data_IF_875459126600
#
_entry.id   IF_875459126600
#
_cell.length_a   1.000
_cell.length_b   1.000
_cell.length_c   1.000
_cell.angle_alpha   90.00
_cell.angle_beta   90.00
_cell.angle_gamma   90.00
#
_symmetry.space_group_name_H-M   'P 1'
#
loop_
_entity.id
_entity.type
_entity.pdbx_description
1 polymer ?
#
# COMPACT_ATOMS: atom_id res chain seq x y z
N UNK A 1 34.08 2.17 -14.51
CA UNK A 1 32.74 1.43 -15.23
C UNK A 1 31.74 1.12 -14.39
N UNK A 2 30.47 1.04 -14.43
CA UNK A 2 29.62 0.49 -13.76
C UNK A 2 29.09 -0.97 -14.36
N UNK A 3 29.19 -2.16 -13.77
CA UNK A 3 28.30 -3.22 -13.98
C UNK A 3 27.73 -3.68 -13.43
N UNK A 4 26.03 -3.25 -14.19
CA UNK A 4 25.17 -4.04 -13.59
C UNK A 4 24.78 -5.38 -13.89
N UNK A 5 24.25 -6.30 -12.90
CA UNK A 5 24.04 -7.70 -12.51
C UNK A 5 23.04 -7.77 -11.97
N UNK A 6 21.88 -8.96 -12.94
CA UNK A 6 21.03 -9.13 -12.30
C UNK A 6 20.74 -10.50 -11.88
N UNK A 7 20.06 -10.64 -10.79
CA UNK A 7 19.36 -11.95 -10.13
C UNK A 7 18.36 -12.39 -10.10
N UNK A 8 17.76 -13.55 -10.08
CA UNK A 8 16.16 -14.23 -10.35
C UNK A 8 16.05 -13.93 -8.64
N UNK A 9 16.64 -15.02 -8.35
CA UNK A 9 16.15 -15.04 -6.73
C UNK A 9 16.98 -14.16 -5.52
N UNK A 10 16.66 -13.85 -4.46
CA UNK A 10 17.08 -13.00 -3.21
C UNK A 10 18.11 -13.86 -2.45
N UNK A 11 18.46 -15.35 -2.40
CA UNK A 11 19.13 -16.16 -2.09
C UNK A 11 20.46 -16.01 -2.76
N UNK A 12 20.57 -16.15 -4.16
CA UNK A 12 21.55 -15.99 -4.71
C UNK A 12 22.40 -14.64 -4.64
N UNK A 13 21.74 -13.37 -4.84
CA UNK A 13 21.79 -11.75 -4.53
C UNK A 13 22.61 -11.77 -3.66
N UNK A 14 22.12 -12.39 -2.06
CA UNK A 14 22.24 -12.36 -0.79
C UNK A 14 24.30 -13.01 -0.59
N UNK A 15 24.22 -14.28 -1.45
CA UNK A 15 25.45 -14.88 -1.40
C UNK A 15 26.25 -14.27 -2.45
N UNK A 16 26.02 -13.82 -3.44
CA UNK A 16 27.04 -13.01 -3.99
C UNK A 16 27.64 -11.51 -3.31
N UNK A 17 26.60 -10.96 -2.65
CA UNK A 17 27.30 -9.64 -1.96
C UNK A 17 28.06 -10.11 -0.70
N UNK A 18 27.67 -11.18 -0.36
CA UNK A 18 28.58 -12.02 1.05
C UNK A 18 30.12 -12.46 0.53
N UNK A 19 29.68 -13.17 -0.32
CA UNK A 19 31.45 -13.17 -1.34
C UNK A 19 32.03 -12.69 -1.89
N UNK A 20 31.56 -10.95 -2.07
CA UNK A 20 32.43 -10.13 -2.59
C UNK A 20 32.30 -10.14 -4.22
N UNK A 21 31.43 -11.15 -4.84
CA UNK A 21 30.64 -10.97 -6.21
C UNK A 21 30.52 -10.06 -6.99
N UNK A 22 29.31 -9.25 -5.67
CA UNK A 22 29.24 -7.76 -6.11
C UNK A 22 29.45 -7.06 -5.53
N UNK A 23 29.63 -5.27 -5.62
CA UNK A 23 30.21 -4.66 -4.54
C UNK A 23 28.86 -4.15 -3.92
N UNK A 24 27.80 -4.11 -4.65
CA UNK A 24 26.32 -3.60 -3.91
C UNK A 24 25.84 -4.09 -4.62
N UNK A 25 23.97 -4.45 -3.44
CA UNK A 25 22.96 -5.28 -3.52
C UNK A 25 21.71 -4.25 -3.34
N UNK A 26 21.12 -4.01 -4.15
CA UNK A 26 19.89 -3.01 -4.38
C UNK A 26 18.76 -3.86 -4.62
N UNK A 27 17.60 -3.71 -3.64
CA UNK A 27 16.07 -4.04 -3.48
C UNK A 27 16.49 -5.84 -3.61
N UNK A 28 15.19 -6.49 -3.66
CA UNK A 28 15.28 -7.82 -3.78
C UNK A 28 15.36 -8.60 -2.35
N UNK A 29 16.15 -8.12 -1.93
CA UNK A 29 16.93 -8.44 -0.41
C UNK A 29 15.66 -8.66 0.25
N UNK A 30 15.31 -9.85 1.32
CA UNK A 30 13.72 -10.21 2.06
C UNK A 30 14.53 -9.44 3.52
N UNK A 31 13.34 -9.21 4.58
CA UNK A 31 13.92 -8.24 5.23
C UNK A 31 14.92 -9.40 6.47
N UNK A 32 14.65 -10.68 6.57
CA UNK A 32 15.44 -11.18 7.26
C UNK A 32 16.79 -11.77 6.53
N UNK A 33 17.27 -11.65 5.15
CA UNK A 33 18.65 -11.20 4.42
C UNK A 33 18.90 -9.70 5.02
N UNK A 34 18.47 -8.90 4.98
CA UNK A 34 19.09 -7.48 5.77
C UNK A 34 19.12 -7.54 7.40
N UNK A 35 18.56 -8.28 8.19
CA UNK A 35 18.92 -8.37 8.87
C UNK A 35 20.40 -9.46 9.33
N UNK A 36 20.34 -10.72 8.57
CA UNK A 36 21.73 -11.49 8.53
C UNK A 36 22.78 -10.58 8.01
N UNK A 37 22.79 -9.70 6.93
CA UNK A 37 23.60 -9.05 6.59
C UNK A 37 23.94 -7.95 7.42
N UNK A 38 23.75 -7.46 8.20
CA UNK A 38 24.06 -6.30 9.29
C UNK A 38 24.62 -6.95 9.86
N UNK A 39 24.64 -8.09 10.28
CA UNK A 39 25.28 -8.96 11.30
C UNK A 39 26.89 -9.31 10.86
N UNK A 40 26.90 -9.12 9.65
CA UNK A 40 28.02 -10.06 8.45
C UNK A 40 29.31 -8.42 8.65
N UNK A 41 30.46 -8.33 9.25
CA UNK A 41 31.24 -7.83 9.48
C UNK A 41 31.87 -7.16 8.14
N UNK A 42 31.98 -8.18 6.98
CA UNK A 42 32.24 -7.53 5.40
C UNK A 42 30.98 -6.60 5.27
N UNK A 43 29.80 -6.80 5.38
CA UNK A 43 29.07 -6.09 4.73
C UNK A 43 28.63 -4.99 4.97
N UNK A 44 28.25 -3.92 4.53
CA UNK A 44 27.35 -2.41 5.48
C UNK A 44 26.05 -2.74 4.89
N UNK A 45 24.90 -2.43 5.43
CA UNK A 45 23.61 -2.35 5.47
C UNK A 45 23.56 -0.72 5.50
N UNK A 46 23.17 -0.32 4.36
CA UNK A 46 23.22 0.81 4.61
C UNK A 46 21.11 1.37 4.20
N UNK A 47 20.76 1.68 5.22
CA UNK A 47 19.14 2.03 4.97
C UNK A 47 18.72 3.86 5.08
N UNK A 48 17.83 4.04 4.39
CA UNK A 48 17.65 5.62 4.09
C UNK A 48 15.96 5.51 3.44
N UNK A 49 15.41 6.44 3.40
CA UNK A 49 14.30 7.05 2.74
C UNK A 49 14.12 5.95 1.59
N UNK A 50 13.13 5.62 1.06
CA UNK A 50 12.89 5.13 0.06
C UNK A 50 11.63 5.78 -0.56
N UNK A 51 11.27 5.43 -2.04
CA UNK A 51 10.19 5.78 -2.37
C UNK A 51 9.27 4.75 -2.80
N UNK A 52 9.59 3.95 -2.30
CA UNK A 52 8.97 2.42 -3.06
C UNK A 52 7.40 2.51 -1.58
N UNK A 53 6.22 2.06 -2.02
CA UNK A 53 5.19 2.33 -1.04
C UNK A 53 4.44 0.79 -1.39
N UNK A 54 4.28 0.79 -0.49
CA UNK A 54 2.72 -0.99 -0.28
C UNK A 54 1.55 -0.15 0.48
N UNK A 55 0.18 -0.61 -0.47
CA UNK A 55 -0.54 0.18 0.11
C UNK A 55 -1.90 -0.80 -0.35
N UNK A 56 -2.98 -0.81 0.91
CA UNK A 56 -4.38 -1.46 0.38
C UNK A 56 -5.18 -0.68 -0.66
N UNK A 57 -5.62 -1.23 -2.50
CA UNK A 57 -6.68 -0.66 -2.81
C UNK A 57 -7.62 -1.05 -2.69
N UNK A 58 -8.86 -0.12 -2.51
CA UNK A 58 -9.88 -0.50 -2.98
C UNK A 58 -10.65 0.06 -4.44
N UNK A 59 -11.36 -0.92 -4.84
CA UNK A 59 -12.21 -1.01 -6.34
C UNK A 59 -13.63 -0.56 -5.73
N UNK A 60 -13.47 0.73 -6.36
CA UNK A 60 -14.81 1.56 -6.00
C UNK A 60 -16.09 0.76 -6.77
N UNK A 61 -15.99 0.25 -7.99
CA UNK A 61 -16.76 -0.57 -8.30
C UNK A 61 -17.56 -2.01 -7.58
N UNK A 62 -16.62 -2.73 -6.97
CA UNK A 62 -17.22 -3.80 -6.37
C UNK A 62 -16.50 -4.26 -5.00
N UNK A 63 -16.43 -3.04 -4.07
CA UNK A 63 -15.64 -3.17 -2.28
C UNK A 63 -16.89 -3.64 -2.21
N UNK A 64 -17.29 -3.67 -0.99
CA UNK A 64 -18.30 -4.12 0.03
C UNK A 64 -19.22 -2.65 -0.23
N UNK A 65 -20.25 -2.27 -0.47
CA UNK A 65 -21.54 -1.09 -1.07
C UNK A 65 -20.76 -0.44 -2.37
N UNK A 66 -19.97 -1.26 -3.05
CA UNK A 66 -19.28 -0.17 -4.29
C UNK A 66 -20.28 -0.31 -5.06
N UNK A 67 -20.36 0.36 -6.19
CA UNK A 67 -21.11 1.44 -7.42
C UNK A 67 -22.06 0.26 -8.09
N UNK A 68 -21.30 -1.07 -8.65
CA UNK A 68 -21.79 -1.86 -9.27
C UNK A 68 -22.76 -3.34 -8.08
N UNK A 69 -22.29 -2.98 -6.45
CA UNK A 69 -22.98 -3.90 -5.73
C UNK A 69 -24.51 -3.49 -5.86
N UNK A 70 -25.53 -4.94 -5.65
CA UNK A 70 -26.68 -4.53 -5.11
C UNK A 70 -27.43 -3.75 -4.47
N UNK A 71 -26.37 -3.92 -3.57
CA UNK A 71 -26.93 -3.33 -1.94
C UNK A 71 -25.62 -1.22 -2.45
N UNK A 72 -25.24 -1.00 -3.55
CA UNK A 72 -24.54 0.03 -3.52
C UNK A 72 -24.95 1.76 -2.59
N UNK A 73 -23.78 1.81 -1.90
CA UNK A 73 -24.28 2.96 -0.84
C UNK A 73 -22.46 3.49 -0.58
N UNK A 74 -22.33 4.56 -0.78
CA UNK A 74 -21.12 5.66 -1.48
C UNK A 74 -20.85 5.54 0.46
N UNK A 75 -22.01 6.44 1.11
CA UNK A 75 -21.87 6.15 2.57
C UNK A 75 -21.17 5.23 3.75
N UNK A 76 -21.66 3.75 2.82
CA UNK A 76 -21.64 2.93 3.52
C UNK A 76 -19.94 2.03 2.92
N UNK A 77 -19.79 2.54 1.64
CA UNK A 77 -18.42 2.02 1.04
C UNK A 77 -17.36 2.87 2.00
N UNK A 78 -17.81 4.05 2.10
CA UNK A 78 -16.65 5.22 3.16
C UNK A 78 -16.02 4.38 4.17
N UNK A 79 -17.35 4.19 5.11
CA UNK A 79 -17.21 4.08 6.14
C UNK A 79 -16.58 2.85 6.52
N UNK A 80 -16.43 1.79 5.52
CA UNK A 80 -15.97 0.54 5.32
C UNK A 80 -14.61 0.96 5.04
N UNK A 81 -13.82 1.57 4.12
CA UNK A 81 -12.48 2.06 3.98
C UNK A 81 -11.98 2.60 5.57
N UNK A 82 -12.89 3.39 5.76
CA UNK A 82 -12.37 4.11 7.03
C UNK A 82 -12.11 3.22 8.43
N UNK A 83 -13.11 2.39 8.54
CA UNK A 83 -13.18 1.01 9.18
C UNK A 83 -11.67 0.24 9.23
N UNK A 84 -11.52 -0.22 7.99
CA UNK A 84 -10.21 -0.68 8.13
C UNK A 84 -8.95 0.23 8.24
N UNK A 85 -8.83 1.42 7.96
CA UNK A 85 -7.74 2.44 8.10
C UNK A 85 -7.29 2.61 9.87
N UNK A 86 -8.84 2.16 10.96
CA UNK A 86 -8.82 2.89 11.88
C UNK A 86 -8.24 1.61 12.33
N UNK A 87 -7.87 0.07 11.99
CA UNK A 87 -7.98 -1.28 12.15
C UNK A 87 -6.27 -2.21 12.00
N UNK A 88 -6.00 -1.37 10.63
CA UNK A 88 -4.53 -1.67 10.43
C UNK A 88 -3.16 -0.73 11.33
N UNK A 89 -2.82 -1.96 12.50
CA UNK A 89 -1.39 -1.30 13.13
C UNK A 89 -0.30 -1.27 11.96
N UNK A 90 0.23 -0.49 11.13
CA UNK A 90 1.31 -0.34 10.65
C UNK A 90 2.62 -0.40 10.92
N UNK A 91 2.81 0.00 12.58
CA UNK A 91 3.76 -0.73 13.54
C UNK A 91 4.35 -2.12 13.92
N UNK A 92 3.01 -2.95 13.66
CA UNK A 92 3.11 -4.13 14.26
C UNK A 92 4.17 -4.82 12.79
N UNK A 93 2.84 -4.27 11.69
CA UNK A 93 3.79 -4.94 9.93
C UNK A 93 5.30 -4.48 10.27
N UNK A 94 5.27 -3.60 9.98
CA UNK A 94 6.97 -2.95 9.54
C UNK A 94 8.08 -3.77 10.73
N UNK A 95 7.35 -3.59 12.00
CA UNK A 95 8.01 -4.68 13.14
C UNK A 95 8.34 -6.26 13.00
N UNK A 96 7.47 -6.99 12.46
CA UNK A 96 7.26 -8.08 13.06
C UNK A 96 7.07 -8.60 11.26
N UNK A 97 6.98 -8.28 10.31
CA UNK A 97 7.00 -8.80 9.54
C UNK A 97 8.06 -8.14 8.37
N UNK A 98 8.47 -7.16 8.54
CA UNK A 98 9.52 -5.86 8.12
C UNK A 98 10.86 -5.41 8.58
N UNK A 99 10.55 -6.38 9.53
CA UNK A 99 11.85 -6.52 10.53
C UNK A 99 12.10 -4.84 10.42
N UNK A 100 11.31 -3.89 10.48
CA UNK A 100 12.19 -2.48 10.23
C UNK A 100 12.88 -1.67 8.90
N UNK A 101 12.17 -2.40 7.96
CA UNK A 101 12.77 -2.71 6.30
C UNK A 101 12.07 -1.45 6.07
N UNK A 102 10.88 -1.37 6.49
CA UNK A 102 9.60 -0.67 6.26
C UNK A 102 9.21 0.52 6.93
N UNK A 103 8.89 1.80 6.59
CA UNK A 103 8.51 2.40 7.57
C UNK A 103 6.80 2.64 7.68
N UNK A 104 5.89 2.86 8.69
CA UNK A 104 5.04 3.18 8.67
C UNK A 104 4.46 4.76 7.74
N UNK A 105 3.89 4.60 6.85
CA UNK A 105 3.36 5.45 6.36
C UNK A 105 1.85 6.52 6.81
N UNK A 106 1.68 7.82 6.40
CA UNK A 106 0.18 8.11 6.36
C UNK A 106 -0.02 9.43 5.32
N UNK A 107 1.21 9.38 4.53
CA UNK A 107 1.08 10.27 3.39
C UNK A 107 0.93 9.57 2.04
N UNK A 108 0.56 9.97 1.44
CA UNK A 108 0.67 9.12 -0.33
C UNK A 108 1.95 9.77 -0.54
N UNK A 109 2.62 10.67 -0.08
CA UNK A 109 4.00 11.43 -0.94
C UNK A 109 4.26 10.71 0.60
N UNK A 110 5.84 10.24 -0.03
CA UNK A 110 6.70 9.17 0.88
C UNK A 110 7.66 10.76 1.58
N UNK A 111 7.64 10.52 2.98
CA UNK A 111 9.04 10.89 3.58
C UNK A 111 10.04 11.29 3.26
N UNK A 112 10.45 12.96 3.18
CA UNK A 112 11.86 13.41 2.49
C UNK A 112 10.87 14.11 1.00
N UNK A 113 10.21 13.86 0.72
CA UNK A 113 9.31 14.78 -0.72
C UNK A 113 8.49 16.38 -0.08
N UNK A 114 8.86 17.05 -0.72
CA UNK A 114 7.75 17.95 -0.73
C UNK A 114 6.50 18.11 -0.72
N UNK A 115 5.55 18.31 0.01
CA UNK A 115 4.49 18.39 0.37
C UNK A 115 3.91 16.99 1.05
N UNK A 116 5.02 16.18 1.51
CA UNK A 116 4.97 15.12 2.50
C UNK A 116 4.28 15.60 3.78
N UNK A 117 2.77 15.03 4.61
CA UNK A 117 2.39 15.10 6.02
C UNK A 117 1.48 14.35 6.83
N UNK A 118 1.84 13.86 7.68
CA UNK A 118 1.33 13.05 8.36
C UNK A 118 -0.09 13.60 9.08
N UNK A 119 -0.86 13.92 8.49
CA UNK A 119 -2.40 14.77 8.51
C UNK A 119 -3.02 13.39 8.72
N UNK A 120 -2.93 11.99 7.95
CA UNK A 120 -4.07 11.17 7.60
C UNK A 120 -3.45 10.18 9.01
N UNK A 121 -2.37 10.39 10.14
CA UNK A 121 -2.46 9.64 11.35
C UNK A 121 -2.97 10.09 12.23
N UNK A 122 -3.35 11.08 12.69
CA UNK A 122 -4.18 11.80 13.53
C UNK A 122 -5.75 12.14 12.90
N UNK A 123 -6.16 11.71 11.70
CA UNK A 123 -7.54 10.93 11.54
C UNK A 123 -7.63 9.73 11.89
N UNK A 124 -6.76 9.16 11.64
CA UNK A 124 -7.13 7.08 11.74
C UNK A 124 -6.77 6.62 13.27
N UNK A 125 -7.27 5.59 13.47
CA UNK A 125 -6.73 4.68 15.06
C UNK A 125 -7.15 5.87 15.75
N UNK A 126 -6.05 5.67 16.92
CA UNK A 126 -5.84 6.50 18.22
C UNK A 126 -5.32 7.81 18.14
N UNK A 127 -4.92 8.14 16.89
CA UNK A 127 -4.50 9.70 16.25
C UNK A 127 -2.88 9.32 16.24
N UNK A 128 -2.25 8.68 17.19
CA UNK A 128 -0.81 8.35 17.27
C UNK A 128 -0.27 6.87 17.07
N UNK A 129 -1.09 6.51 15.80
CA UNK A 129 -0.80 5.52 14.77
C UNK A 129 -1.05 3.96 15.27
N UNK A 130 -1.75 3.54 16.57
CA UNK A 130 -2.25 2.67 16.67
C UNK A 130 -3.25 2.45 16.07
N UNK A 131 -4.31 0.72 15.93
CA UNK A 131 -5.07 0.90 15.88
C UNK A 131 -6.02 1.27 17.10
N UNK A 132 -7.43 1.73 16.50
CA UNK A 132 -8.85 1.82 17.08
C UNK A 132 -9.99 1.23 16.73
N UNK A 133 -10.19 0.18 16.96
CA UNK A 133 -11.55 -0.48 17.36
C UNK A 133 -13.28 0.08 17.59
N UNK A 134 -12.84 0.66 18.58
CA UNK A 134 -14.12 1.43 19.14
C UNK A 134 -14.41 2.09 18.15
N UNK A 135 -13.65 3.21 17.24
CA UNK A 135 -13.89 4.12 16.36
C UNK A 135 -13.83 3.22 15.29
N UNK A 136 -13.16 2.21 14.72
CA UNK A 136 -13.28 1.72 13.62
C UNK A 136 -15.02 0.80 13.55
N UNK A 137 -15.62 0.73 15.01
CA UNK A 137 -17.17 -0.18 14.77
C UNK A 137 -18.00 1.49 15.19
N UNK A 138 -17.58 2.70 16.10
CA UNK A 138 -18.38 3.74 15.21
C UNK A 138 -18.85 4.33 14.24
N UNK A 139 -17.91 4.56 13.41
CA UNK A 139 -17.65 4.52 12.16
C UNK A 139 -19.17 3.19 11.31
N UNK A 140 -18.41 2.11 11.35
CA UNK A 140 -19.30 1.21 10.80
C UNK A 140 -21.27 1.51 11.01
N UNK A 141 -20.92 1.51 12.61
CA UNK A 141 -22.63 1.88 13.08
C UNK A 141 -23.40 2.90 12.79
N UNK A 142 -22.65 4.33 12.56
CA UNK A 142 -23.21 5.60 12.48
C UNK A 142 -23.80 5.57 10.76
N UNK A 143 -22.69 4.38 10.23
CA UNK A 143 -23.46 4.69 8.44
C UNK A 143 -24.34 3.34 8.26
N UNK A 144 -24.59 2.63 9.29
CA UNK A 144 -25.55 1.62 9.10
C UNK A 144 -25.21 0.84 9.17
N UNK A 145 -23.82 0.34 8.88
CA UNK A 145 -22.96 -1.45 8.22
C UNK A 145 -23.70 -2.42 9.31
N UNK A 146 -24.10 -3.32 8.35
CA UNK A 146 -24.00 -4.23 9.38
C UNK A 146 -22.71 -5.13 9.39
N UNK A 147 -22.52 -6.22 10.91
CA UNK A 147 -20.83 -6.44 11.31
C UNK A 147 -20.87 -7.86 11.16
N UNK A 148 -19.91 -9.09 10.97
CA UNK A 148 -19.23 -9.03 10.34
C UNK A 148 -18.93 -8.18 8.98
N UNK A 149 -18.09 -7.62 8.60
CA UNK A 149 -18.26 -7.69 6.89
C UNK A 149 -17.67 -7.96 6.37
N UNK A 150 -18.19 -9.09 4.97
CA UNK A 150 -17.27 -9.93 4.29
C UNK A 150 -16.64 -8.93 3.74
N UNK A 151 -15.31 -9.11 3.85
CA UNK A 151 -14.09 -8.45 2.94
C UNK A 151 -13.48 -9.99 1.89
N UNK A 152 -13.44 -9.64 0.85
CA UNK A 152 -12.45 -10.18 -0.21
C UNK A 152 -11.07 -9.19 -0.25
N UNK A 153 -10.17 -10.20 -0.08
CA UNK A 153 -8.93 -9.62 -0.19
C UNK A 153 -7.86 -10.32 -1.15
N UNK A 154 -7.52 -9.55 -1.39
CA UNK A 154 -6.30 -10.27 -2.46
C UNK A 154 -4.61 -9.59 -2.67
N UNK A 155 -3.78 -10.52 -2.58
CA UNK A 155 -2.36 -9.83 -2.41
C UNK A 155 -2.05 -10.77 -3.88
N UNK A 156 -0.70 -10.43 -3.76
CA UNK A 156 0.46 -10.65 -5.06
C UNK A 156 1.43 -11.27 -4.05
N UNK A 157 1.87 -12.64 -4.25
CA UNK A 157 3.10 -13.25 -4.00
C UNK A 157 4.28 -13.30 -4.45
N UNK A 158 4.22 -12.92 -5.32
CA UNK A 158 5.79 -13.01 -6.31
C UNK A 158 5.85 -11.85 -6.48
N UNK A 159 5.62 -10.60 -7.20
CA UNK A 159 6.14 -9.28 -8.13
C UNK A 159 6.27 -8.37 -6.52
N UNK A 160 5.86 -8.30 -5.70
CA UNK A 160 5.94 -7.48 -4.25
C UNK A 160 7.25 -8.45 -3.24
N UNK A 161 6.94 -9.94 -3.29
CA UNK A 161 7.94 -10.38 -2.74
C UNK A 161 7.06 -11.34 -1.52
N UNK A 162 8.17 -12.13 -1.33
CA UNK A 162 7.59 -13.64 -0.36
C UNK A 162 7.20 -13.00 0.95
N UNK A 163 7.46 -11.48 1.58
CA UNK A 163 6.68 -11.08 2.68
C UNK A 163 5.11 -10.76 2.52
N UNK A 164 5.03 -10.35 1.00
CA UNK A 164 3.57 -10.20 1.14
C UNK A 164 2.55 -11.09 1.85
N UNK A 165 2.82 -12.63 1.72
CA UNK A 165 2.17 -13.40 2.30
C UNK A 165 1.92 -13.14 4.08
N UNK A 166 2.92 -13.15 4.57
CA UNK A 166 2.93 -12.30 6.02
C UNK A 166 2.17 -11.69 6.34
N UNK A 167 2.56 -10.52 5.46
CA UNK A 167 1.59 -9.51 5.84
C UNK A 167 0.47 -9.03 5.82
N UNK A 168 -0.09 -9.77 4.48
CA UNK A 168 -1.89 -9.96 4.16
C UNK A 168 -2.31 -10.71 5.37
N UNK A 169 -1.57 -12.43 5.79
CA UNK A 169 -1.85 -13.01 6.91
C UNK A 169 -1.87 -12.13 8.22
N UNK A 170 -1.02 -11.04 8.49
CA UNK A 170 -1.46 -10.27 9.73
C UNK A 170 -2.36 -9.64 9.57
N UNK A 171 -2.33 -8.67 8.39
CA UNK A 171 -3.71 -7.76 8.39
C UNK A 171 -4.99 -8.52 8.49
N UNK A 172 -4.78 -9.51 7.75
CA UNK A 172 -6.56 -10.41 7.98
C UNK A 172 -6.58 -10.71 9.66
N UNK A 173 -5.80 -11.39 10.29
CA UNK A 173 -5.80 -11.11 12.04
C UNK A 173 -6.21 -10.00 12.57
N UNK A 174 -5.43 -8.56 12.27
CA UNK A 174 -5.92 -7.28 12.48
C UNK A 174 -7.59 -7.10 12.61
N UNK A 175 -7.70 -7.21 11.26
CA UNK A 175 -9.33 -6.59 10.58
C UNK A 175 -10.08 -7.92 11.25
N UNK A 176 -9.96 -8.96 11.32
CA UNK A 176 -11.01 -10.03 12.54
C UNK A 176 -10.63 -9.77 13.80
N UNK A 177 -9.76 -9.88 14.46
CA UNK A 177 -9.48 -9.54 15.63
C UNK A 177 -10.66 -9.08 16.70
N UNK A 178 -11.27 -8.03 16.18
CA UNK A 178 -12.18 -7.62 17.04
C UNK A 178 -13.96 -7.80 16.11
N UNK A 179 -14.01 -8.64 15.67
CA UNK A 179 -15.82 -9.33 14.53
C UNK A 179 -15.94 -8.48 13.61
N UNK A 180 -15.54 -6.99 13.39
CA UNK A 180 -15.83 -6.39 12.90
C UNK A 180 -15.85 -6.55 11.29
N UNK A 181 -14.98 -7.66 11.02
CA UNK A 181 -14.83 -8.07 9.97
C UNK A 181 -14.55 -9.52 9.67
N UNK A 182 -14.77 -10.17 8.45
CA UNK A 182 -14.84 -11.38 8.24
C UNK A 182 -14.10 -11.52 6.79
N UNK A 183 -12.69 -12.12 6.84
CA UNK A 183 -11.74 -11.89 5.39
C UNK A 183 -11.54 -13.17 4.83
N UNK A 184 -11.93 -12.94 3.76
CA UNK A 184 -11.69 -13.93 3.12
C UNK A 184 -10.22 -13.81 1.93
N UNK A 185 -8.85 -14.40 2.30
CA UNK A 185 -8.31 -13.39 1.74
C UNK A 185 -7.45 -14.55 0.55
N UNK A 186 -6.97 -14.00 -0.50
CA UNK A 186 -6.59 -14.89 -1.54
C UNK A 186 -5.21 -14.66 -2.11
N UNK A 187 -4.57 -15.39 -3.32
CA UNK A 187 -3.40 -15.08 -3.87
C UNK A 187 -3.58 -15.36 -5.08
N UNK A 188 -3.49 -14.40 -6.10
CA UNK A 188 -2.59 -14.97 -7.72
C UNK A 188 -1.68 -13.90 -8.01
N UNK A 189 -0.89 -14.62 -9.14
CA UNK A 189 0.18 -14.23 -9.45
C UNK A 189 0.19 -12.81 -10.25
N UNK A 190 1.15 -12.41 -10.54
CA UNK A 190 1.59 -10.93 -11.04
C UNK A 190 0.63 -10.93 -12.62
N UNK A 191 1.02 -11.58 -13.55
CA UNK A 191 0.32 -11.61 -14.78
C UNK A 191 -1.22 -11.47 -14.47
N UNK A 192 -1.75 -12.58 -14.52
CA UNK A 192 -3.13 -12.78 -14.08
C UNK A 192 -3.74 -11.59 -12.54
N UNK A 193 -2.66 -11.02 -12.02
CA UNK A 193 -3.56 -10.19 -10.72
C UNK A 193 -3.50 -8.73 -12.06
N UNK A 194 -2.19 -8.67 -12.55
CA UNK A 194 -2.24 -7.25 -12.95
C UNK A 194 -3.30 -6.95 -14.12
N UNK A 195 -3.75 -8.03 -14.92
CA UNK A 195 -5.14 -8.11 -15.65
C UNK A 195 -6.54 -7.91 -15.14
N UNK A 196 -6.76 -8.79 -13.79
CA UNK A 196 -7.51 -8.96 -13.27
C UNK A 196 -8.16 -7.66 -12.20
N UNK A 197 -7.09 -6.88 -11.75
CA UNK A 197 -7.13 -5.92 -10.74
C UNK A 197 -7.98 -4.85 -11.56
N UNK A 198 -7.94 -4.32 -12.78
CA UNK A 198 -8.46 -3.35 -13.28
C UNK A 198 -9.70 -2.78 -13.90
N UNK A 199 -10.67 -1.75 -13.32
CA UNK A 199 -11.76 -1.60 -13.81
C UNK A 199 -11.37 -0.61 -15.57
N UNK A 200 -12.38 -1.45 -16.29
CA UNK A 200 -12.52 -1.14 -17.49
C UNK A 200 -13.51 -0.73 -18.30
N UNK A 201 -13.86 -0.50 -19.56
CA UNK A 201 -15.19 -0.08 -20.44
C UNK A 201 -15.99 -1.82 -19.84
N UNK A 202 -15.22 -2.69 -19.92
CA UNK A 202 -15.83 -3.81 -19.79
C UNK A 202 -15.96 -4.48 -19.06
N UNK A 203 -15.34 -3.99 -17.88
CA UNK A 203 -14.98 -4.84 -16.50
C UNK A 203 -15.10 -4.18 -15.24
N UNK A 204 -15.65 -4.34 -14.18
CA UNK A 204 -15.41 -3.82 -13.16
C UNK A 204 -14.32 -3.94 -12.01
N UNK A 205 -13.19 -5.42 -13.00
CA UNK A 205 -12.34 -6.01 -12.19
C UNK A 205 -12.23 -7.02 -11.51
N UNK A 206 -11.87 -8.11 -11.15
CA UNK A 206 -12.26 -8.98 -9.94
C UNK A 206 -12.00 -8.79 -8.52
N UNK A 207 -11.07 -7.79 -8.25
CA UNK A 207 -10.71 -7.97 -6.93
C UNK A 207 -11.23 -6.97 -6.15
N UNK A 208 -11.96 -6.75 -5.18
CA UNK A 208 -13.11 -5.65 -4.07
C UNK A 208 -12.47 -4.78 -3.56
N UNK A 209 -11.25 -5.83 -2.53
CA UNK A 209 -9.64 -4.90 -1.84
C UNK A 209 -8.64 -5.81 -2.34
N UNK A 210 -7.50 -5.01 -2.72
CA UNK A 210 -5.79 -5.99 -3.21
C UNK A 210 -5.16 -4.60 -2.60
N UNK A 211 -3.87 -5.56 -3.03
CA UNK A 211 -2.51 -5.07 -2.71
C UNK A 211 -1.93 -4.54 -3.65
N UNK A 212 -1.29 -3.17 -3.69
CA UNK A 212 -0.63 -2.64 -4.72
C UNK A 212 0.31 -1.80 -3.79
N UNK A 213 1.68 -1.57 -5.00
CA UNK A 213 2.84 -1.06 -4.30
C UNK A 213 3.19 0.01 -5.36
N UNK A 214 3.68 0.96 -5.15
CA UNK A 214 4.40 1.84 -6.33
C UNK A 214 5.86 1.85 -6.44
N UNK A 215 6.56 2.20 -7.24
CA UNK A 215 8.43 2.02 -7.18
C UNK A 215 8.34 3.47 -8.21
N UNK A 216 8.74 4.38 -7.97
CA UNK A 216 8.87 5.66 -8.79
C UNK A 216 9.75 5.57 -9.75
N UNK A 217 9.49 6.43 -10.80
CA UNK A 217 10.06 6.43 -12.15
C UNK A 217 11.06 7.92 -11.68
N UNK A 218 10.57 8.59 -11.12
CA UNK A 218 11.45 10.02 -10.42
C UNK A 218 10.91 10.11 -9.50
N UNK A 219 12.06 10.98 -8.45
CA UNK A 219 12.09 11.95 -6.95
C UNK A 219 10.74 13.27 -7.56
N UNK A 220 9.54 13.13 -7.22
CA UNK A 220 8.53 14.18 -7.64
C UNK A 220 7.40 13.87 -6.90
N UNK A 221 6.87 14.82 -6.06
CA UNK A 221 5.48 14.44 -5.52
C UNK A 221 4.74 13.93 -6.46
N UNK A 222 4.55 14.64 -7.87
CA UNK A 222 3.52 14.08 -8.64
C UNK A 222 3.61 13.06 -9.06
N UNK A 223 4.89 11.92 -9.09
CA UNK A 223 4.67 10.21 -9.06
C UNK A 223 3.88 9.64 -8.19
N UNK A 224 3.65 10.18 -7.08
CA UNK A 224 2.56 9.70 -6.35
C UNK A 224 1.51 10.20 -6.24
N UNK A 225 1.12 10.81 -7.10
CA UNK A 225 -0.63 12.03 -7.20
C UNK A 225 -1.01 11.72 -8.57
N UNK A 226 -0.31 11.63 -9.55
CA UNK A 226 -1.17 11.63 -10.70
C UNK A 226 -1.43 10.15 -11.19
N UNK A 227 -0.75 8.95 -10.99
CA UNK A 227 -0.64 7.98 -11.15
C UNK A 227 -1.61 6.92 -10.71
N UNK A 228 -2.28 7.66 -9.33
CA UNK A 228 -3.25 6.78 -8.60
C UNK A 228 -4.45 7.87 -8.05
N UNK A 229 -4.83 8.91 -8.24
CA UNK A 229 -5.64 10.03 -8.26
C UNK A 229 -6.32 10.66 -9.54
N UNK A 230 -5.27 10.48 -10.46
CA UNK A 230 -6.11 11.30 -11.82
C UNK A 230 -7.09 10.21 -12.75
N UNK A 231 -8.08 11.41 -13.01
CA UNK A 231 -8.53 10.83 -14.15
C UNK A 231 -7.76 10.21 -15.17
N UNK A 232 -7.98 8.81 -15.27
CA UNK A 232 -7.73 7.81 -16.67
C UNK A 232 -6.24 7.21 -15.85
N UNK A 233 -5.88 6.73 -14.50
CA UNK A 233 -4.79 6.86 -14.02
C UNK A 233 -4.46 5.34 -14.05
N UNK A 234 -3.12 4.90 -13.60
CA UNK A 234 -2.34 3.35 -14.00
C UNK A 234 -3.28 2.45 -12.46
N UNK A 235 -3.50 3.20 -11.64
CA UNK A 235 -4.46 2.22 -10.72
C UNK A 235 -5.48 1.73 -11.40
N UNK A 236 -6.61 2.71 -12.07
CA UNK A 236 -7.72 2.26 -12.76
C UNK A 236 -8.98 1.53 -11.98
N UNK A 237 -9.01 1.51 -9.99
CA UNK A 237 -10.06 1.32 -9.00
C UNK A 237 -11.38 2.31 -9.49
N UNK A 238 -11.64 2.59 -10.22
CA UNK A 238 -12.92 3.04 -10.54
C UNK A 238 -13.22 4.56 -9.34
N UNK A 239 -12.57 4.97 -9.23
CA UNK A 239 -12.25 6.09 -8.63
C UNK A 239 -11.99 7.34 -9.22
N UNK A 240 -12.56 8.50 -9.27
CA UNK A 240 -13.06 9.83 -9.78
C UNK A 240 -13.51 10.85 -9.06
N UNK A 241 -12.76 11.46 -8.72
CA UNK A 241 -12.53 13.03 -8.15
C UNK A 241 -12.67 14.10 -8.61
N UNK A 242 -13.45 15.22 -9.43
CA UNK A 242 -13.13 16.60 -10.28
C UNK A 242 -12.36 17.05 -9.67
N UNK A 243 -12.60 17.82 -8.31
CA UNK A 243 -11.92 18.41 -7.47
C UNK A 243 -10.27 18.24 -7.27
N UNK A 244 -10.00 17.18 -6.72
CA UNK A 244 -9.05 16.63 -7.08
C UNK A 244 -8.14 16.39 -8.03
N UNK A 245 -8.82 15.60 -8.99
CA UNK A 245 -8.20 15.85 -10.53
C UNK A 245 -7.48 16.94 -10.50
N UNK A 246 -8.44 17.94 -10.66
CA UNK A 246 -8.35 19.55 -11.01
C UNK A 246 -6.97 20.50 -9.92
N UNK A 247 -6.69 19.98 -9.00
CA UNK A 247 -5.86 20.07 -7.85
C UNK A 247 -4.38 19.38 -8.18
N UNK A 248 -4.62 17.93 -8.56
CA UNK A 248 -3.47 17.59 -9.57
C UNK A 248 -2.44 17.98 -10.37
N UNK A 249 -3.84 18.08 -11.79
CA UNK A 249 -3.33 19.63 -12.60
C UNK A 249 -2.47 20.25 -12.57
N UNK A 250 -3.20 21.33 -11.58
CA UNK A 250 -2.88 22.36 -11.02
C UNK A 250 -1.27 22.20 -10.65
N UNK A 251 -0.78 21.63 -9.53
CA UNK A 251 0.22 21.47 -8.75
C UNK A 251 1.75 20.79 -10.17
N UNK A 252 1.00 19.99 -10.97
CA UNK A 252 1.76 19.59 -11.83
C UNK A 252 1.96 20.76 -12.60
N UNK A 253 1.63 21.90 -12.73
CA UNK A 253 2.13 23.06 -13.84
C UNK A 253 2.56 23.94 -12.92
N UNK A 254 2.78 24.53 -11.64
CA UNK A 254 3.07 25.17 -10.77
C UNK A 254 4.71 24.99 -10.40
N UNK A 255 5.03 26.30 -10.78
CA UNK A 255 6.34 26.04 -10.81
C UNK A 255 7.40 27.08 -9.01
N UNK A 256 6.18 27.59 -8.31
CA UNK A 256 6.53 28.01 -7.18
C UNK A 256 6.26 26.83 -6.30
N UNK A 257 7.13 26.37 -5.50
CA UNK A 257 7.55 25.56 -4.59
C UNK A 257 6.26 25.58 -3.18
N UNK A 258 6.03 26.91 -2.47
CA UNK A 258 5.12 26.89 -1.76
C UNK A 258 4.02 26.93 -2.10
N UNK A 259 3.68 27.43 -3.27
CA UNK A 259 2.11 26.89 -4.10
C UNK A 259 1.68 25.92 -4.48
N UNK A 260 2.31 25.13 -4.49
CA UNK A 260 2.34 24.01 -5.02
C UNK A 260 1.87 22.75 -4.22
N UNK A 261 2.24 23.06 -2.96
CA UNK A 261 1.94 22.65 -1.73
C UNK A 261 0.90 22.85 -0.96
N UNK A 262 -0.09 23.85 -1.26
CA UNK A 262 -1.58 24.38 -1.20
C UNK A 262 -2.63 23.66 -2.20
#
# INVERSE_FOLDING_TARGET
>A
AIQVKYFADASNLKLNVQQGQIDVAFRSLTPTDIEDLSKDSKVKVVKGPGGEERFLTFNFKIQPYGESQSDADANKAKAVRQAVANLIDRDELSKKVYKGTYTPMYSFIPDGLSGHDDTLKAAYGDGEGKPDAAKAKKVLEDAGVSTPVDLKLQYNGDHYGSSSADEYAAIKSQLEADGLFKVDLQQTEWTQYNKERVVTEDSDGSYPVYQLGWFPDYSDPDNYLSPFFRDGNFVNNGYSNKEVNDLIVKQAGEKDATKREI
#
